data_IF_019301104105
#
_entry.id   IF_019301104105
#
_cell.length_a   1.000
_cell.length_b   1.000
_cell.length_c   1.000
_cell.angle_alpha   90.00
_cell.angle_beta   90.00
_cell.angle_gamma   90.00
#
_symmetry.space_group_name_H-M   'P 1'
#
loop_
_entity.id
_entity.type
_entity.pdbx_description
1 polymer ?
#
# COMPACT_ATOMS: atom_id res chain seq x y z
N UNK A 1 11.71 -8.36 -21.35
CA UNK A 1 11.86 -8.72 -20.13
C UNK A 1 10.68 -7.35 -19.25
N UNK A 2 9.88 -6.92 -19.12
CA UNK A 2 9.57 -6.24 -18.35
C UNK A 2 9.92 -6.57 -16.85
N UNK A 3 10.18 -5.77 -16.15
CA UNK A 3 10.54 -5.57 -14.85
C UNK A 3 10.00 -4.25 -14.14
N UNK A 4 9.64 -4.78 -12.83
CA UNK A 4 9.26 -3.49 -11.37
C UNK A 4 10.09 -3.57 -10.11
N UNK A 5 10.40 -1.95 -10.27
CA UNK A 5 11.95 -1.81 -9.24
C UNK A 5 11.68 -0.26 -8.42
N UNK A 6 12.22 -0.40 -7.37
CA UNK A 6 12.33 1.05 -7.22
C UNK A 6 11.24 1.32 -6.41
N UNK A 7 10.27 0.57 -5.88
CA UNK A 7 9.05 0.59 -5.46
C UNK A 7 9.15 1.42 -4.08
N UNK A 8 8.56 2.89 -3.73
CA UNK A 8 8.69 3.68 -2.52
C UNK A 8 7.34 3.80 -2.20
N UNK A 9 7.15 3.93 -1.23
CA UNK A 9 5.82 4.16 -0.28
C UNK A 9 5.69 5.43 0.57
N UNK A 10 5.50 6.17 0.90
CA UNK A 10 4.66 7.12 1.53
C UNK A 10 3.70 7.78 1.73
N UNK A 11 3.33 7.62 3.41
CA UNK A 11 2.08 8.41 3.94
C UNK A 11 2.23 10.20 4.06
N UNK A 12 1.16 10.74 3.71
CA UNK A 12 0.95 11.76 4.15
C UNK A 12 -0.61 12.12 4.98
N UNK A 13 -0.46 13.22 5.38
CA UNK A 13 -1.77 13.76 6.03
C UNK A 13 -3.04 13.56 4.96
N UNK A 14 -4.04 13.34 4.80
CA UNK A 14 -4.97 13.41 3.36
C UNK A 14 -5.98 14.70 3.73
N UNK A 15 -6.70 15.10 3.31
CA UNK A 15 -7.48 15.76 3.08
C UNK A 15 -8.89 16.28 4.31
N UNK A 16 -8.70 15.13 5.00
CA UNK A 16 -9.22 14.92 6.81
C UNK A 16 -8.55 14.44 7.66
N UNK A 17 -8.65 14.54 9.20
CA UNK A 17 -7.94 13.61 9.65
C UNK A 17 -8.09 12.44 9.94
N UNK A 18 -9.57 11.51 9.06
CA UNK A 18 -9.30 10.51 9.15
C UNK A 18 -8.99 9.62 7.92
N UNK A 19 -8.29 10.36 6.84
CA UNK A 19 -7.91 10.07 5.57
C UNK A 19 -6.20 10.35 5.72
N UNK A 20 -5.36 9.34 5.12
CA UNK A 20 -3.95 9.57 4.65
C UNK A 20 -3.59 9.57 2.91
N UNK A 21 -2.78 10.36 2.68
CA UNK A 21 -2.40 10.17 1.05
C UNK A 21 -1.23 9.42 1.32
N UNK A 22 -2.11 8.37 0.61
CA UNK A 22 -1.05 7.18 -0.12
C UNK A 22 -0.10 7.48 -1.59
N UNK A 23 0.48 7.53 -1.34
CA UNK A 23 1.52 7.57 -2.49
C UNK A 23 2.62 6.40 -2.85
N UNK A 24 2.48 5.64 -4.33
CA UNK A 24 3.27 5.25 -4.36
C UNK A 24 4.02 5.27 -5.97
N UNK A 25 5.41 5.11 -6.09
CA UNK A 25 6.23 5.72 -6.76
C UNK A 25 7.38 4.79 -6.96
N UNK A 26 7.50 4.52 -8.45
CA UNK A 26 8.47 3.27 -8.67
C UNK A 26 9.04 3.35 -10.01
N UNK A 27 9.68 1.92 -10.68
CA UNK A 27 10.34 2.15 -12.21
C UNK A 27 9.66 1.21 -12.42
N UNK A 28 9.17 1.28 -14.16
CA UNK A 28 8.38 0.29 -14.85
C UNK A 28 10.11 0.32 -15.99
N UNK A 29 10.39 -1.12 -16.20
CA UNK A 29 11.26 -1.28 -17.21
C UNK A 29 11.48 -1.71 -18.38
N UNK A 30 11.04 -1.61 -19.79
CA UNK A 30 10.64 -2.31 -20.91
C UNK A 30 11.39 -2.35 -21.34
N UNK A 31 12.04 -3.68 -22.52
CA UNK A 31 12.27 -4.06 -23.74
C UNK A 31 11.72 -3.23 -24.88
N UNK A 32 12.47 -3.43 -25.93
CA UNK A 32 12.07 -3.35 -27.47
C UNK A 32 10.87 -3.87 -27.71
N UNK A 33 10.80 -5.01 -27.28
CA UNK A 33 10.65 -5.96 -27.49
C UNK A 33 9.01 -5.97 -27.15
N UNK A 34 8.88 -4.90 -26.39
CA UNK A 34 7.25 -4.81 -25.37
C UNK A 34 6.72 -3.65 -26.19
N UNK A 35 7.15 -2.86 -26.67
CA UNK A 35 6.97 -1.40 -27.39
C UNK A 35 5.35 -1.92 -27.88
N UNK A 36 4.26 -1.18 -28.09
CA UNK A 36 3.24 -1.32 -28.82
C UNK A 36 2.04 -2.07 -28.03
N UNK A 37 2.65 -3.28 -27.03
CA UNK A 37 2.31 -3.84 -26.08
C UNK A 37 1.45 -3.15 -25.07
N UNK A 38 0.46 -3.83 -25.11
CA UNK A 38 -0.79 -3.12 -23.69
C UNK A 38 -0.18 -4.34 -22.27
N UNK A 39 -0.13 -3.49 -21.33
CA UNK A 39 0.36 -3.88 -19.76
C UNK A 39 -0.94 -3.56 -18.94
N UNK A 40 -0.87 -4.11 -17.72
CA UNK A 40 -1.96 -4.20 -16.67
C UNK A 40 -1.05 -3.58 -15.38
N UNK A 41 -0.81 -2.20 -14.77
CA UNK A 41 -0.50 -1.99 -13.40
C UNK A 41 -1.48 -2.65 -12.08
N UNK A 42 -1.24 -3.15 -11.52
CA UNK A 42 -1.83 -2.87 -10.31
C UNK A 42 -0.88 -2.56 -8.86
N UNK A 43 -1.47 -1.71 -7.99
CA UNK A 43 -1.16 -1.55 -7.10
C UNK A 43 -1.80 -2.05 -5.71
N UNK A 44 -1.47 -2.73 -5.03
CA UNK A 44 -2.13 -3.66 -3.23
C UNK A 44 -1.21 -2.55 -1.93
N UNK A 45 -1.73 -2.09 -1.38
CA UNK A 45 -1.56 -2.18 -0.08
C UNK A 45 -1.96 -2.78 1.03
N UNK A 46 -0.55 -3.37 1.46
CA UNK A 46 -0.87 -4.95 2.32
C UNK A 46 -0.29 -4.41 3.95
N UNK A 47 -0.69 -5.14 5.03
CA UNK A 47 -0.20 -5.42 6.27
C UNK A 47 0.90 -6.26 6.30
N UNK A 48 1.91 -5.59 6.95
CA UNK A 48 3.02 -6.84 6.95
C UNK A 48 2.73 -7.48 8.46
N UNK A 49 3.01 -8.45 8.31
CA UNK A 49 2.69 -9.37 9.62
C UNK A 49 4.48 -9.43 9.99
N UNK A 50 4.99 -9.27 10.88
CA UNK A 50 6.11 -9.51 11.29
C UNK A 50 6.47 -10.39 12.91
N UNK A 51 6.94 -11.77 12.30
CA UNK A 51 7.13 -12.56 13.61
C UNK A 51 8.05 -11.63 14.83
N UNK A 52 7.24 -11.75 15.66
CA UNK A 52 7.48 -10.89 17.17
C UNK A 52 7.10 -9.96 17.34
N UNK A 53 6.34 -9.02 16.21
CA UNK A 53 5.12 -8.39 17.46
C UNK A 53 4.42 -8.88 17.82
N UNK A 54 4.08 -8.70 19.49
CA UNK A 54 3.15 -8.91 20.17
C UNK A 54 1.55 -8.63 19.64
N UNK A 55 1.24 -7.92 18.52
CA UNK A 55 0.15 -7.58 18.09
C UNK A 55 -0.89 -8.59 18.30
N UNK A 56 -1.84 -8.53 19.06
CA UNK A 56 -2.95 -10.09 18.54
C UNK A 56 -3.71 -10.09 17.35
N UNK A 57 -3.34 -10.68 16.35
CA UNK A 57 -3.15 -10.85 15.22
C UNK A 57 -4.75 -11.57 14.94
N UNK A 58 -5.88 -10.57 14.93
CA UNK A 58 -7.40 -10.65 14.29
C UNK A 58 -7.37 -12.05 13.38
N UNK A 59 -6.02 -12.30 12.60
CA UNK A 59 -5.79 -13.13 11.25
C UNK A 59 -4.73 -14.04 11.28
N UNK A 60 -4.90 -15.51 11.12
CA UNK A 60 -4.25 -16.22 11.05
C UNK A 60 -2.92 -16.15 9.65
N UNK A 61 -1.83 -15.47 10.17
CA UNK A 61 -0.40 -15.87 8.97
C UNK A 61 -0.56 -15.46 7.77
N UNK A 62 -0.03 -14.23 7.66
CA UNK A 62 0.24 -13.87 6.41
C UNK A 62 0.22 -12.06 5.96
N UNK A 63 1.32 -11.51 5.26
CA UNK A 63 0.37 -10.43 4.55
C UNK A 63 -0.64 -10.04 4.01
N UNK A 64 -1.61 -8.66 4.78
CA UNK A 64 -3.06 -8.65 4.03
C UNK A 64 -2.92 -8.07 3.12
N UNK A 65 -4.18 -7.92 2.22
CA UNK A 65 -4.80 -6.98 1.32
C UNK A 65 -5.30 -6.16 1.96
N UNK A 66 -4.47 -4.77 2.08
CA UNK A 66 -5.84 -3.88 2.82
C UNK A 66 -6.35 -3.00 2.10
N UNK A 67 -5.91 -2.26 0.64
CA UNK A 67 -6.39 -1.53 -0.24
C UNK A 67 -6.01 -1.88 -1.23
N UNK A 68 -6.67 -2.51 -2.69
CA UNK A 68 -6.34 -2.25 -3.93
C UNK A 68 -6.75 -0.62 -4.56
N UNK A 69 -5.53 0.04 -5.17
CA UNK A 69 -5.63 0.76 -5.65
C UNK A 69 -6.93 0.85 -6.77
N UNK A 70 -7.74 1.41 -7.01
CA UNK A 70 -8.35 1.82 -8.25
C UNK A 70 -8.33 2.73 -9.40
N UNK A 71 -9.26 2.71 -10.42
CA UNK A 71 -9.06 3.23 -11.46
C UNK A 71 -10.40 3.39 -12.05
N UNK A 72 -10.25 4.49 -12.94
CA UNK A 72 -11.61 5.19 -13.13
C UNK A 72 -12.50 6.13 -13.16
N UNK A 73 -13.42 6.43 -13.55
CA UNK A 73 -14.20 7.52 -12.98
C UNK A 73 -16.41 6.97 -13.11
N UNK A 74 -16.12 6.11 -13.61
CA UNK A 74 -17.64 5.67 -13.93
C UNK A 74 -17.56 4.23 -12.92
N UNK A 75 -18.48 3.80 -12.23
CA UNK A 75 -18.61 2.07 -11.77
C UNK A 75 -18.47 1.61 -13.41
N UNK A 76 -17.92 0.16 -13.06
CA UNK A 76 -16.96 -0.34 -11.87
C UNK A 76 -15.73 0.40 -12.25
N UNK A 77 -15.39 0.36 -11.39
CA UNK A 77 -13.69 1.10 -10.88
C UNK A 77 -13.09 -0.29 -11.50
N UNK A 78 -11.78 -0.19 -11.66
CA UNK A 78 -10.74 -0.93 -12.55
C UNK A 78 -9.95 -1.24 -11.92
N UNK A 79 -9.13 -2.86 -10.63
CA UNK A 79 -8.19 -2.82 -9.59
C UNK A 79 -6.78 -2.58 -10.06
N UNK A 80 -6.83 -2.05 -12.03
CA UNK A 80 -5.94 -1.83 -12.53
C UNK A 80 -5.59 -0.68 -13.33
N UNK A 81 -4.14 -0.01 -13.38
CA UNK A 81 -4.36 1.31 -14.37
C UNK A 81 -3.72 0.18 -16.25
N UNK A 82 -4.31 0.27 -16.93
CA UNK A 82 -4.07 -0.42 -18.57
C UNK A 82 -3.30 0.93 -19.16
N UNK A 83 -2.30 0.35 -19.43
CA UNK A 83 -1.62 1.28 -20.90
C UNK A 83 -0.67 0.26 -21.94
N UNK A 84 -0.48 1.26 -23.00
CA UNK A 84 0.37 0.82 -24.04
C UNK A 84 1.89 1.33 -24.03
N UNK A 85 2.90 0.32 -23.78
CA UNK A 85 4.38 1.08 -23.77
C UNK A 85 4.81 1.29 -25.10
N UNK A 86 4.70 2.84 -25.16
CA UNK A 86 5.54 3.87 -25.84
C UNK A 86 6.80 4.04 -26.50
N UNK A 87 7.87 3.36 -25.56
CA UNK A 87 9.03 3.48 -25.74
C UNK A 87 10.26 2.46 -24.62
N UNK A 88 10.74 2.10 -25.01
CA UNK A 88 11.91 0.91 -24.23
C UNK A 88 12.45 1.77 -23.60
N UNK A 89 12.57 1.45 -22.58
CA UNK A 89 13.89 1.46 -21.06
C UNK A 89 12.81 2.11 -19.46
N UNK A 90 13.76 2.29 -19.23
CA UNK A 90 12.95 2.61 -17.57
C UNK A 90 11.43 4.15 -17.78
N UNK A 91 10.41 3.23 -16.81
CA UNK A 91 9.60 4.75 -16.93
C UNK A 91 8.94 4.63 -15.20
N UNK A 92 9.30 6.02 -15.01
CA UNK A 92 8.87 6.38 -13.68
C UNK A 92 7.33 6.34 -13.92
N UNK A 93 6.70 5.83 -12.65
CA UNK A 93 5.37 6.15 -12.14
C UNK A 93 5.41 6.84 -10.87
N UNK A 94 3.80 7.55 -10.78
CA UNK A 94 3.76 7.69 -8.96
C UNK A 94 2.35 8.02 -9.14
N UNK A 95 1.40 7.02 -8.36
CA UNK A 95 0.30 7.13 -7.92
C UNK A 95 -0.17 7.66 -6.21
N UNK A 96 -0.62 8.58 -6.21
CA UNK A 96 -1.64 9.18 -4.80
C UNK A 96 -3.13 8.92 -5.28
N UNK A 97 -3.68 8.31 -3.44
CA UNK A 97 -4.75 8.11 -3.21
C UNK A 97 -5.09 8.21 -1.61
N UNK A 98 -6.06 8.82 -2.00
CA UNK A 98 -6.67 9.40 -0.63
C UNK A 98 -7.76 8.10 0.08
N UNK A 99 -6.80 7.50 0.78
CA UNK A 99 -7.15 6.51 1.84
C UNK A 99 -7.86 6.63 3.67
N UNK A 100 -8.88 6.26 3.82
CA UNK A 100 -9.47 6.05 5.53
C UNK A 100 -8.29 5.31 5.97
N UNK A 101 -8.39 5.90 7.21
CA UNK A 101 -7.04 5.10 8.09
C UNK A 101 -7.55 3.60 8.81
N UNK A 102 -8.79 3.92 8.71
CA UNK A 102 -9.65 2.41 8.55
C UNK A 102 -9.17 1.31 7.45
N UNK A 103 -8.83 1.76 6.79
CA UNK A 103 -8.58 1.02 5.74
C UNK A 103 -7.11 0.56 5.52
N UNK A 104 -6.20 1.20 6.59
CA UNK A 104 -4.60 1.32 6.23
C UNK A 104 -4.30 0.43 7.92
N UNK A 105 -5.11 -0.07 8.92
CA UNK A 105 -5.78 -0.89 9.72
C UNK A 105 -5.62 -2.29 9.56
N UNK A 106 -4.62 -2.64 9.73
CA UNK A 106 -4.23 -4.44 9.59
C UNK A 106 -5.07 -4.82 11.25
N UNK A 107 -5.17 -3.73 12.11
CA UNK A 107 -4.89 -4.93 13.49
C UNK A 107 -6.13 -4.08 14.37
N UNK A 108 -7.35 -3.71 13.93
CA UNK A 108 -8.32 -2.65 14.76
C UNK A 108 -8.36 -2.56 16.40
N UNK A 109 -7.49 -1.66 16.80
CA UNK A 109 -7.39 -1.73 18.00
C UNK A 109 -6.78 -0.73 18.76
N UNK A 110 -6.89 -0.77 20.45
CA UNK A 110 -5.76 0.44 20.90
C UNK A 110 -5.15 -0.62 22.39
N UNK A 111 -3.65 -0.22 22.45
CA UNK A 111 -2.63 -0.86 23.39
C UNK A 111 -2.94 0.06 24.88
N UNK A 112 -3.11 -0.60 25.60
CA UNK A 112 -2.96 -0.22 27.25
C UNK A 112 -1.92 0.19 27.05
N UNK A 113 -1.14 1.41 26.80
CA UNK A 113 0.10 1.80 27.49
C UNK A 113 0.78 1.96 28.92
N UNK A 114 -0.57 2.50 29.42
CA UNK A 114 -0.62 2.37 31.20
C UNK A 114 -1.94 2.81 31.57
N UNK A 115 -1.89 2.83 33.31
CA UNK A 115 -2.75 3.13 34.02
C UNK A 115 -2.41 4.28 34.96
N UNK A 116 -3.68 5.05 34.36
CA UNK A 116 -3.33 6.59 35.17
C UNK A 116 -3.57 6.48 37.09
N UNK A 117 -4.73 5.52 37.06
CA UNK A 117 -5.33 4.92 38.21
C UNK A 117 -5.54 3.69 38.10
N UNK A 118 -6.12 2.92 39.03
CA UNK A 118 -6.64 1.18 39.49
C UNK A 118 -7.86 1.27 38.04
N UNK A 119 -8.52 2.40 38.28
CA UNK A 119 -9.63 2.07 37.28
C UNK A 119 -9.44 2.99 36.13
N UNK A 120 -8.34 3.76 35.38
CA UNK A 120 -8.42 4.44 34.48
C UNK A 120 -6.91 4.25 33.60
N UNK A 121 -7.26 2.83 33.03
CA UNK A 121 -6.48 2.39 31.84
C UNK A 121 -6.16 3.63 31.03
N UNK A 122 -5.08 4.16 30.04
CA UNK A 122 -4.82 4.98 29.65
C UNK A 122 -4.40 3.68 28.13
N UNK A 123 -5.06 4.49 26.92
CA UNK A 123 -4.99 3.76 25.63
C UNK A 123 -4.25 4.48 24.48
N UNK A 124 -3.29 3.70 24.03
CA UNK A 124 -2.60 4.63 22.64
C UNK A 124 -3.23 4.04 21.31
N UNK A 125 -3.67 4.92 20.06
CA UNK A 125 -3.73 4.11 18.93
C UNK A 125 -2.81 3.53 18.46
N UNK A 126 -3.31 1.82 17.83
CA UNK A 126 -2.26 1.29 17.47
C UNK A 126 -1.67 2.13 16.00
N UNK A 127 -0.44 1.51 15.87
CA UNK A 127 0.49 1.78 14.68
C UNK A 127 0.58 0.27 14.26
N UNK A 128 0.50 0.43 13.13
CA UNK A 128 0.40 -0.38 11.95
C UNK A 128 1.28 -0.74 10.80
N UNK A 129 2.15 -1.48 10.64
CA UNK A 129 2.81 -1.39 9.69
C UNK A 129 2.72 -2.44 7.98
N UNK A 130 2.77 -1.14 7.32
CA UNK A 130 1.92 -0.99 5.92
C UNK A 130 2.88 -1.09 4.96
N UNK A 131 2.97 -1.89 3.61
CA UNK A 131 3.78 -1.68 2.47
C UNK A 131 2.90 -1.35 0.86
N UNK A 132 3.39 -1.14 0.09
CA UNK A 132 2.85 -1.01 -1.08
C UNK A 132 3.56 -2.49 -2.03
N UNK A 133 2.73 -3.08 -2.78
CA UNK A 133 3.32 -4.12 -4.19
C UNK A 133 2.38 -3.50 -5.27
N UNK A 134 3.57 -3.75 -6.24
CA UNK A 134 3.04 -3.30 -7.96
C UNK A 134 3.54 -4.65 -8.19
N UNK A 135 2.32 -4.46 -9.29
CA UNK A 135 2.12 -5.80 -10.05
C UNK A 135 2.49 -5.37 -11.39
N UNK A 136 2.81 -6.23 -12.70
CA UNK A 136 2.46 -5.55 -14.02
C UNK A 136 1.76 -7.04 -14.42
N UNK A 137 0.35 -7.09 -14.74
CA UNK A 137 -0.05 -8.17 -16.00
C UNK A 137 0.40 -7.95 -17.27
N UNK A 138 1.42 -8.65 -18.05
CA UNK A 138 1.85 -8.94 -19.09
C UNK A 138 3.52 -9.85 -19.08
N UNK A 139 4.08 -9.85 -18.18
CA UNK A 139 5.20 -10.56 -17.25
C UNK A 139 5.02 -10.36 -15.93
N UNK A 140 4.46 -11.69 -15.47
CA UNK A 140 3.82 -11.24 -14.03
C UNK A 140 5.74 -11.35 -13.03
N UNK A 141 5.73 -9.69 -13.40
CA UNK A 141 6.93 -9.48 -11.99
C UNK A 141 5.88 -8.67 -11.39
N UNK A 142 6.57 -8.71 -10.15
CA UNK A 142 6.12 -7.64 -9.31
C UNK A 142 7.02 -7.48 -8.10
N UNK A 143 7.45 -5.91 -6.96
CA UNK A 143 7.73 -5.28 -6.70
C UNK A 143 7.21 -4.87 -5.28
N UNK A 144 7.83 -5.29 -4.19
CA UNK A 144 7.40 -4.60 -2.91
C UNK A 144 8.12 -3.35 -2.19
N UNK A 145 7.86 -2.03 -1.83
CA UNK A 145 8.49 -1.32 -1.02
C UNK A 145 9.01 -1.66 0.26
N UNK A 146 9.41 -0.65 1.03
CA UNK A 146 9.37 -1.02 2.29
C UNK A 146 8.52 -0.55 3.32
N UNK A 147 8.18 -0.93 4.08
CA UNK A 147 7.70 -0.78 5.29
C UNK A 147 7.45 0.45 5.58
N UNK A 148 6.13 1.14 6.20
CA UNK A 148 6.08 2.46 6.49
C UNK A 148 4.81 2.11 7.90
N UNK A 149 4.98 2.77 8.69
CA UNK A 149 4.06 2.76 9.65
C UNK A 149 3.16 3.55 9.76
N UNK A 150 1.79 2.83 9.70
CA UNK A 150 0.30 3.59 9.27
C UNK A 150 -0.26 3.82 10.32
N UNK A 151 -0.54 5.40 10.69
CA UNK A 151 -1.27 5.40 12.47
C UNK A 151 -1.21 6.82 13.07
N UNK A 152 -2.07 7.22 13.68
CA UNK A 152 -2.10 8.65 14.32
C UNK A 152 -1.16 8.42 15.23
N UNK A 153 0.47 9.19 14.84
CA UNK A 153 1.28 9.33 15.46
C UNK A 153 0.95 11.00 15.90
N UNK A 154 0.71 11.25 17.30
CA UNK A 154 1.18 12.18 17.82
C UNK A 154 1.97 12.17 19.34
#
# INVERSE_FOLDING_TARGET
>A
MASVSNIVMSLSAGSTASTANVTVTGTMTFEASEVGKSFRMEIGIFGEDKSGDKLPAGDPVGDDLLYPFQWGFLLPKKPYKQFTVMAAGPQTFTETRSISNEKLDEDPGKVKIAEADINTPVYFPRQDEVYAKVSLSGSPVSARSSTVIAGIGV
#
